data_IF_713595464494
#
_entry.id   IF_713595464494
#
_cell.length_a   1.000
_cell.length_b   1.000
_cell.length_c   1.000
_cell.angle_alpha   90.00
_cell.angle_beta   90.00
_cell.angle_gamma   90.00
#
_symmetry.space_group_name_H-M   'P 1'
#
loop_
_entity.id
_entity.type
_entity.pdbx_description
1 polymer ?
2 non-polymer ?
3 non-polymer ?
4 non-polymer ?
5 non-polymer ?
6 water ?
#
# COMPACT_ATOMS: atom_id res chain seq x y z
N UNK A 14 -18.03 -8.29 13.14
CA UNK A 14 -18.24 -9.59 12.54
C UNK A 14 -17.02 -10.03 11.74
N UNK A 15 -16.20 -9.07 11.36
CA UNK A 15 -15.02 -9.35 10.54
C UNK A 15 -14.03 -10.22 11.32
N UNK A 16 -13.54 -11.27 10.66
CA UNK A 16 -12.53 -12.15 11.23
C UNK A 16 -11.20 -11.77 10.59
N UNK A 17 -10.25 -11.23 11.34
CA UNK A 17 -8.95 -10.86 10.76
C UNK A 17 -8.23 -12.06 10.21
N UNK A 18 -7.71 -11.98 8.99
CA UNK A 18 -6.92 -13.08 8.42
C UNK A 18 -5.66 -13.30 9.24
N UNK A 19 -5.00 -14.45 9.06
CA UNK A 19 -3.73 -14.68 9.77
C UNK A 19 -2.66 -13.68 9.35
N UNK A 20 -1.72 -13.44 10.26
CA UNK A 20 -0.67 -12.46 10.00
C UNK A 20 0.32 -12.98 8.97
N UNK A 21 0.78 -12.09 8.10
CA UNK A 21 1.82 -12.40 7.14
C UNK A 21 3.17 -12.38 7.84
N UNK A 22 4.22 -12.95 7.21
CA UNK A 22 5.53 -12.99 7.87
C UNK A 22 6.11 -11.60 8.08
N UNK A 23 6.77 -11.43 9.22
CA UNK A 23 7.49 -10.21 9.55
C UNK A 23 8.96 -10.59 9.76
N UNK A 24 9.86 -9.86 9.10
CA UNK A 24 11.28 -10.12 9.21
C UNK A 24 11.98 -8.91 9.83
N UNK A 25 12.90 -9.19 10.76
CA UNK A 25 13.70 -8.16 11.42
C UNK A 25 15.16 -8.46 11.10
N UNK A 26 15.63 -8.09 9.91
CA UNK A 26 16.99 -8.47 9.50
C UNK A 26 18.05 -7.81 10.37
N UNK A 27 19.13 -8.54 10.60
CA UNK A 27 20.30 -7.96 11.24
C UNK A 27 20.96 -6.96 10.30
N UNK A 28 21.95 -6.23 10.82
CA UNK A 28 22.69 -5.29 9.97
C UNK A 28 23.40 -6.01 8.83
N UNK A 29 23.85 -7.24 9.06
CA UNK A 29 24.46 -8.03 8.00
C UNK A 29 23.45 -8.41 6.94
N UNK A 30 22.28 -8.89 7.36
CA UNK A 30 21.23 -9.27 6.41
C UNK A 30 20.67 -8.06 5.68
N UNK A 31 20.75 -6.88 6.30
CA UNK A 31 20.20 -5.64 5.74
C UNK A 31 21.11 -5.02 4.67
N UNK A 32 22.15 -5.73 4.25
CA UNK A 32 23.16 -5.12 3.38
C UNK A 32 22.62 -4.92 1.97
N UNK A 33 21.93 -5.91 1.40
CA UNK A 33 21.41 -5.84 0.04
C UNK A 33 19.96 -6.28 0.03
N UNK A 34 19.04 -5.46 -0.48
CA UNK A 34 17.61 -5.85 -0.45
C UNK A 34 17.29 -7.04 -1.33
N UNK A 35 17.79 -7.07 -2.58
CA UNK A 35 17.47 -8.17 -3.47
C UNK A 35 18.04 -9.49 -2.96
N UNK A 36 19.22 -9.46 -2.33
CA UNK A 36 19.75 -10.68 -1.73
C UNK A 36 18.87 -11.16 -0.58
N UNK A 37 18.39 -10.22 0.25
CA UNK A 37 17.56 -10.61 1.39
C UNK A 37 16.20 -11.11 0.93
N UNK A 38 15.58 -10.42 -0.04
CA UNK A 38 14.27 -10.84 -0.53
C UNK A 38 14.36 -12.20 -1.21
N UNK A 39 15.48 -12.47 -1.88
CA UNK A 39 15.68 -13.79 -2.46
C UNK A 39 15.78 -14.89 -1.43
N UNK A 40 16.36 -14.60 -0.26
CA UNK A 40 16.52 -15.62 0.77
C UNK A 40 15.21 -15.87 1.51
N UNK A 41 14.38 -14.84 1.71
CA UNK A 41 13.08 -15.02 2.35
C UNK A 41 12.03 -15.54 1.40
N UNK A 42 12.33 -15.62 0.11
CA UNK A 42 11.33 -16.00 -0.89
C UNK A 42 10.63 -17.33 -0.61
N UNK A 43 11.31 -18.41 -0.19
CA UNK A 43 10.59 -19.67 0.06
C UNK A 43 9.40 -19.55 1.00
N UNK A 44 9.48 -18.66 2.00
CA UNK A 44 8.34 -18.46 2.89
C UNK A 44 7.42 -17.34 2.39
N UNK A 45 7.99 -16.20 2.00
CA UNK A 45 7.18 -15.03 1.71
C UNK A 45 6.34 -15.20 0.45
N UNK A 46 6.84 -15.95 -0.54
CA UNK A 46 6.04 -16.17 -1.74
C UNK A 46 4.84 -17.08 -1.47
N UNK A 47 4.86 -17.84 -0.38
CA UNK A 47 3.71 -18.64 0.01
C UNK A 47 2.65 -17.82 0.74
N UNK A 48 2.94 -16.56 1.07
CA UNK A 48 1.97 -15.68 1.68
C UNK A 48 1.64 -14.46 0.83
N UNK A 49 2.34 -14.26 -0.29
CA UNK A 49 2.07 -13.11 -1.16
C UNK A 49 2.70 -11.80 -0.73
N UNK A 50 2.53 -11.43 0.54
CA UNK A 50 3.11 -10.21 1.09
C UNK A 50 3.92 -10.57 2.31
N UNK A 51 4.89 -9.70 2.63
CA UNK A 51 5.64 -9.82 3.87
C UNK A 51 6.05 -8.43 4.32
N UNK A 52 6.37 -8.33 5.61
CA UNK A 52 6.77 -7.07 6.22
C UNK A 52 8.22 -7.17 6.67
N UNK A 53 8.98 -6.09 6.45
CA UNK A 53 10.39 -6.05 6.79
C UNK A 53 10.64 -4.84 7.69
N UNK A 54 11.12 -5.10 8.91
CA UNK A 54 11.45 -4.03 9.84
C UNK A 54 12.94 -3.77 9.80
N UNK A 55 13.39 -2.59 9.35
CA UNK A 55 14.83 -2.30 9.33
C UNK A 55 15.38 -2.25 10.74
N UNK A 56 16.71 -2.31 10.89
CA UNK A 56 17.30 -2.12 12.22
C UNK A 56 16.87 -0.81 12.83
N UNK A 57 16.76 -0.79 14.16
CA UNK A 57 16.15 0.33 14.87
C UNK A 57 16.89 1.65 14.62
N UNK A 58 18.19 1.58 14.33
CA UNK A 58 18.96 2.79 14.07
C UNK A 58 18.79 3.32 12.64
N UNK A 59 18.19 2.53 11.75
CA UNK A 59 18.01 2.95 10.36
C UNK A 59 16.79 3.85 10.28
N UNK A 60 17.03 5.17 10.24
CA UNK A 60 15.94 6.15 10.26
C UNK A 60 16.24 7.23 9.23
N UNK A 61 15.77 7.04 7.99
CA UNK A 61 16.00 8.05 6.94
C UNK A 61 15.19 9.30 7.20
N UNK A 62 15.73 10.47 6.89
CA UNK A 62 14.95 11.70 7.04
C UNK A 62 13.93 11.85 5.93
N UNK A 63 12.86 12.57 6.24
CA UNK A 63 11.83 12.86 5.24
C UNK A 63 12.29 14.03 4.39
N UNK A 64 12.40 13.80 3.08
CA UNK A 64 13.09 14.71 2.18
C UNK A 64 12.18 15.36 1.15
N UNK A 65 10.86 15.29 1.36
CA UNK A 65 9.94 15.97 0.45
C UNK A 65 9.95 17.47 0.70
N UNK A 66 9.64 18.23 -0.35
CA UNK A 66 9.50 19.67 -0.26
C UNK A 66 8.15 19.98 0.37
N UNK A 67 8.13 20.00 1.71
CA UNK A 67 6.86 20.12 2.43
C UNK A 67 6.22 21.48 2.20
N UNK A 68 7.04 22.53 2.10
CA UNK A 68 6.50 23.88 1.97
C UNK A 68 5.67 24.03 0.70
N UNK A 69 6.09 23.39 -0.39
CA UNK A 69 5.42 23.50 -1.67
C UNK A 69 4.52 22.31 -1.98
N UNK A 70 4.50 21.29 -1.13
CA UNK A 70 3.72 20.09 -1.40
C UNK A 70 2.23 20.40 -1.42
N UNK A 71 1.63 20.35 -2.62
CA UNK A 71 0.21 20.59 -2.80
C UNK A 71 -0.37 19.53 -3.73
N UNK A 72 -1.60 19.11 -3.46
CA UNK A 72 -2.22 18.07 -4.25
C UNK A 72 -3.74 18.14 -4.08
N UNK A 73 -4.44 17.63 -5.10
CA UNK A 73 -5.89 17.47 -5.03
C UNK A 73 -6.20 15.98 -4.92
N UNK A 74 -6.63 15.49 -3.76
CA UNK A 74 -6.84 14.05 -3.61
C UNK A 74 -8.08 13.58 -4.36
N UNK A 75 -8.11 12.28 -4.61
CA UNK A 75 -9.27 11.66 -5.24
C UNK A 75 -10.28 11.26 -4.17
N UNK A 76 -11.56 11.29 -4.54
CA UNK A 76 -12.66 11.03 -3.63
C UNK A 76 -13.05 9.56 -3.72
N UNK A 77 -13.25 8.93 -2.57
CA UNK A 77 -13.58 7.51 -2.50
C UNK A 77 -14.86 7.34 -1.70
N UNK A 78 -15.90 6.79 -2.34
CA UNK A 78 -17.12 6.39 -1.65
C UNK A 78 -17.00 4.90 -1.32
N UNK A 79 -17.04 4.58 -0.02
CA UNK A 79 -16.71 3.23 0.41
C UNK A 79 -17.71 2.20 -0.12
N UNK A 80 -18.99 2.56 -0.20
CA UNK A 80 -20.04 1.62 -0.57
C UNK A 80 -20.51 1.80 -2.00
N UNK A 81 -19.64 2.28 -2.90
CA UNK A 81 -20.09 2.64 -4.24
C UNK A 81 -20.58 1.43 -5.02
N UNK A 82 -19.95 0.27 -4.81
CA UNK A 82 -20.38 -0.93 -5.54
C UNK A 82 -21.71 -1.45 -5.00
N UNK A 83 -21.87 -1.49 -3.68
CA UNK A 83 -23.13 -1.95 -3.11
C UNK A 83 -24.26 -0.97 -3.43
N UNK A 84 -23.98 0.33 -3.43
CA UNK A 84 -25.03 1.32 -3.61
C UNK A 84 -25.38 1.53 -5.08
N UNK A 85 -24.37 1.81 -5.90
CA UNK A 85 -24.63 2.20 -7.30
C UNK A 85 -24.85 0.99 -8.20
N UNK A 86 -23.87 0.08 -8.24
CA UNK A 86 -23.92 -1.01 -9.20
C UNK A 86 -24.92 -2.09 -8.79
N UNK A 87 -24.99 -2.41 -7.50
CA UNK A 87 -25.90 -3.45 -7.02
C UNK A 87 -27.25 -2.84 -6.63
N UNK A 101 -11.29 19.73 -2.82
CA UNK A 101 -10.37 20.73 -2.31
C UNK A 101 -8.93 20.41 -2.69
N UNK A 102 -8.13 21.45 -2.91
CA UNK A 102 -6.69 21.30 -2.98
C UNK A 102 -6.13 21.46 -1.57
N UNK A 103 -5.21 20.57 -1.20
CA UNK A 103 -4.63 20.56 0.14
C UNK A 103 -3.13 20.78 0.08
N UNK A 104 -2.60 21.24 1.20
CA UNK A 104 -1.20 21.01 1.53
C UNK A 104 -1.11 19.77 2.42
N UNK A 105 0.12 19.32 2.68
CA UNK A 105 0.29 18.21 3.62
C UNK A 105 -0.28 18.56 4.98
N UNK A 106 -0.16 19.83 5.39
CA UNK A 106 -0.67 20.24 6.69
C UNK A 106 -2.20 20.27 6.71
N UNK A 107 -2.82 20.88 5.70
CA UNK A 107 -4.27 21.00 5.69
C UNK A 107 -4.95 19.66 5.46
N UNK A 108 -4.32 18.76 4.70
CA UNK A 108 -4.86 17.42 4.55
C UNK A 108 -4.80 16.66 5.87
N UNK A 109 -3.68 16.79 6.58
CA UNK A 109 -3.56 16.12 7.88
C UNK A 109 -4.55 16.63 8.89
N UNK A 110 -4.82 17.94 8.89
CA UNK A 110 -5.83 18.49 9.78
C UNK A 110 -7.21 17.96 9.43
N UNK A 111 -7.53 17.88 8.13
CA UNK A 111 -8.79 17.28 7.70
C UNK A 111 -8.86 15.81 8.09
N UNK A 112 -7.76 15.07 7.88
CA UNK A 112 -7.77 13.63 8.13
C UNK A 112 -7.93 13.32 9.61
N UNK A 113 -7.20 14.05 10.47
CA UNK A 113 -7.32 13.81 11.90
C UNK A 113 -8.69 14.20 12.42
N UNK A 114 -9.23 15.32 11.93
CA UNK A 114 -10.57 15.73 12.36
C UNK A 114 -11.62 14.71 11.95
N UNK A 115 -11.50 14.15 10.75
CA UNK A 115 -12.46 13.14 10.32
C UNK A 115 -12.44 11.93 11.24
N UNK A 116 -11.25 11.41 11.54
CA UNK A 116 -11.15 10.19 12.32
C UNK A 116 -11.57 10.41 13.77
N UNK A 117 -11.13 11.52 14.38
CA UNK A 117 -11.50 11.79 15.76
C UNK A 117 -13.00 12.04 15.88
N UNK A 118 -13.60 12.69 14.88
CA UNK A 118 -15.05 12.89 14.91
C UNK A 118 -15.80 11.58 14.69
N UNK A 119 -15.28 10.72 13.79
CA UNK A 119 -16.00 9.50 13.47
C UNK A 119 -16.04 8.53 14.66
N UNK A 120 -14.92 8.39 15.35
CA UNK A 120 -14.81 7.44 16.46
C UNK A 120 -15.01 8.09 17.82
N UNK A 121 -15.14 9.43 17.87
CA UNK A 121 -15.41 10.15 19.12
C UNK A 121 -14.31 9.92 20.15
N UNK A 122 -13.06 9.91 19.69
CA UNK A 122 -11.91 9.69 20.56
C UNK A 122 -10.67 10.17 19.83
N UNK A 123 -9.57 10.41 20.55
CA UNK A 123 -8.33 10.80 19.88
C UNK A 123 -7.89 9.77 18.85
N UNK A 124 -7.27 10.26 17.77
CA UNK A 124 -6.98 9.39 16.62
C UNK A 124 -6.03 8.26 16.99
N UNK A 125 -5.08 8.52 17.89
CA UNK A 125 -4.11 7.49 18.27
C UNK A 125 -4.62 6.55 19.34
N UNK A 126 -5.88 6.70 19.76
CA UNK A 126 -6.49 5.78 20.72
C UNK A 126 -7.43 4.77 20.07
N UNK A 127 -7.72 4.93 18.77
CA UNK A 127 -8.61 4.01 18.07
C UNK A 127 -7.84 2.73 17.76
N UNK A 128 -8.29 1.58 18.26
CA UNK A 128 -7.59 0.32 17.98
C UNK A 128 -7.63 -0.01 16.50
N UNK A 129 -6.52 -0.59 16.02
CA UNK A 129 -6.44 -0.96 14.61
C UNK A 129 -7.49 -2.01 14.26
N UNK A 130 -7.85 -2.87 15.20
CA UNK A 130 -8.89 -3.85 14.93
C UNK A 130 -10.25 -3.19 14.76
N UNK A 131 -10.48 -2.05 15.41
CA UNK A 131 -11.78 -1.38 15.28
C UNK A 131 -11.93 -0.69 13.94
N UNK A 132 -10.88 0.02 13.49
CA UNK A 132 -10.93 0.64 12.16
C UNK A 132 -11.10 -0.43 11.09
N UNK A 133 -10.46 -1.59 11.28
CA UNK A 133 -10.58 -2.67 10.30
C UNK A 133 -12.01 -3.20 10.24
N UNK A 134 -12.62 -3.43 11.41
CA UNK A 134 -14.00 -3.92 11.43
C UNK A 134 -14.96 -2.88 10.86
N UNK A 135 -14.75 -1.61 11.20
CA UNK A 135 -15.64 -0.56 10.70
C UNK A 135 -15.48 -0.36 9.20
N UNK A 136 -14.26 -0.49 8.68
CA UNK A 136 -14.04 -0.30 7.25
C UNK A 136 -14.86 -1.29 6.43
N UNK A 137 -14.79 -2.57 6.78
CA UNK A 137 -15.47 -3.59 6.00
C UNK A 137 -16.98 -3.56 6.21
N UNK A 138 -17.44 -3.08 7.38
CA UNK A 138 -18.87 -2.87 7.56
C UNK A 138 -19.36 -1.74 6.64
N UNK A 139 -18.60 -0.66 6.54
CA UNK A 139 -19.00 0.48 5.72
C UNK A 139 -19.00 0.14 4.23
N UNK A 140 -18.08 -0.73 3.80
CA UNK A 140 -17.99 -1.08 2.38
C UNK A 140 -19.27 -1.75 1.90
N UNK A 141 -19.90 -2.55 2.76
CA UNK A 141 -21.12 -3.26 2.42
C UNK A 141 -22.37 -2.60 2.98
N UNK A 142 -22.25 -1.45 3.61
CA UNK A 142 -23.40 -0.78 4.21
C UNK A 142 -24.15 0.03 3.16
N UNK A 143 -25.48 -0.13 3.12
CA UNK A 143 -26.33 0.63 2.22
C UNK A 143 -27.03 1.78 2.94
N UNK A 144 -26.99 1.81 4.27
CA UNK A 144 -27.66 2.85 5.04
C UNK A 144 -26.74 4.03 5.38
N UNK A 145 -25.43 3.81 5.43
CA UNK A 145 -24.47 4.83 5.81
C UNK A 145 -23.51 5.07 4.65
N UNK A 146 -23.42 6.31 4.19
CA UNK A 146 -22.56 6.69 3.08
C UNK A 146 -21.37 7.47 3.64
N UNK A 147 -20.22 6.81 3.70
CA UNK A 147 -18.98 7.42 4.18
C UNK A 147 -18.10 7.72 2.97
N UNK A 148 -17.59 8.94 2.90
CA UNK A 148 -16.78 9.41 1.78
C UNK A 148 -15.47 9.95 2.33
N UNK A 149 -14.35 9.47 1.78
CA UNK A 149 -13.02 9.90 2.20
C UNK A 149 -12.24 10.34 0.97
N UNK A 150 -11.01 10.79 1.19
CA UNK A 150 -10.15 11.32 0.14
C UNK A 150 -8.77 10.70 0.25
N UNK A 151 -8.14 10.45 -0.90
CA UNK A 151 -6.84 9.78 -0.95
C UNK A 151 -5.92 10.58 -1.86
N UNK A 152 -4.77 10.98 -1.33
CA UNK A 152 -3.73 11.61 -2.14
C UNK A 152 -2.86 10.57 -2.81
N UNK A 153 -3.32 10.06 -3.95
CA UNK A 153 -2.72 8.90 -4.58
C UNK A 153 -2.07 9.25 -5.91
N UNK A 154 -1.12 8.40 -6.32
CA UNK A 154 -0.40 8.53 -7.59
C UNK A 154 0.24 9.91 -7.73
N UNK A 155 0.91 10.36 -6.68
CA UNK A 155 1.75 11.54 -6.72
C UNK A 155 3.16 11.09 -7.09
N UNK A 156 3.64 11.54 -8.24
CA UNK A 156 4.97 11.16 -8.67
C UNK A 156 6.03 11.77 -7.77
N UNK A 157 7.10 11.00 -7.53
CA UNK A 157 8.23 11.53 -6.77
C UNK A 157 8.96 12.63 -7.52
N UNK A 158 8.60 12.90 -8.76
CA UNK A 158 9.23 13.99 -9.51
C UNK A 158 8.62 15.34 -9.18
N UNK A 159 7.38 15.37 -8.71
CA UNK A 159 6.68 16.63 -8.50
C UNK A 159 7.29 17.42 -7.35
N UNK A 160 7.37 16.80 -6.17
CA UNK A 160 7.90 17.48 -4.99
C UNK A 160 9.09 16.74 -4.38
N UNK A 161 9.64 15.76 -5.08
CA UNK A 161 10.75 14.99 -4.56
C UNK A 161 10.29 13.70 -3.88
N UNK A 162 11.22 12.77 -3.78
CA UNK A 162 10.96 11.52 -3.07
C UNK A 162 10.98 11.75 -1.56
N UNK A 163 10.30 10.87 -0.83
CA UNK A 163 10.38 10.91 0.61
C UNK A 163 11.77 10.62 1.14
N UNK A 164 12.58 9.89 0.37
CA UNK A 164 13.97 9.56 0.63
C UNK A 164 14.88 10.66 0.10
N UNK A 165 16.01 10.90 0.77
CA UNK A 165 17.01 11.81 0.21
C UNK A 165 17.62 11.24 -1.05
N UNK A 166 17.82 12.11 -2.04
CA UNK A 166 18.36 11.71 -3.34
C UNK A 166 19.44 12.72 -3.73
N UNK A 167 20.57 12.21 -4.21
CA UNK A 167 21.67 13.06 -4.68
C UNK A 167 21.34 13.64 -6.06
N UNK A 168 20.20 14.32 -6.12
CA UNK A 168 19.72 14.95 -7.34
C UNK A 168 20.27 16.35 -7.55
N UNK A 169 20.66 17.03 -6.47
CA UNK A 169 21.08 18.41 -6.54
C UNK A 169 19.95 19.41 -6.37
N UNK A 170 18.71 18.95 -6.32
CA UNK A 170 17.57 19.84 -6.13
C UNK A 170 17.28 20.15 -4.67
N UNK A 171 17.84 19.38 -3.74
CA UNK A 171 17.64 19.60 -2.32
C UNK A 171 18.94 19.29 -1.59
N UNK A 172 19.12 19.95 -0.44
CA UNK A 172 20.34 19.78 0.34
C UNK A 172 20.31 18.47 1.11
N UNK A 173 21.45 17.79 1.14
CA UNK A 173 21.61 16.53 1.89
C UNK A 173 22.69 16.76 2.94
N UNK A 174 22.35 16.53 4.20
CA UNK A 174 23.32 16.62 5.27
C UNK A 174 24.24 15.41 5.26
N UNK A 175 25.44 15.53 5.86
CA UNK A 175 26.34 14.37 5.90
C UNK A 175 25.73 13.15 6.55
N UNK A 176 24.93 13.34 7.61
CA UNK A 176 24.28 12.21 8.26
C UNK A 176 23.18 11.60 7.40
N UNK A 177 22.74 12.29 6.34
CA UNK A 177 21.69 11.79 5.47
C UNK A 177 22.22 11.10 4.22
N UNK A 178 23.53 11.19 3.95
CA UNK A 178 24.06 10.66 2.69
C UNK A 178 23.97 9.15 2.62
N UNK A 179 24.13 8.46 3.76
CA UNK A 179 24.02 7.00 3.76
C UNK A 179 22.63 6.56 3.31
N UNK A 180 21.60 7.38 3.56
CA UNK A 180 20.26 7.04 3.13
C UNK A 180 20.03 7.36 1.65
N UNK A 181 20.69 8.40 1.14
CA UNK A 181 20.65 8.68 -0.28
C UNK A 181 21.34 7.59 -1.10
N UNK A 182 22.28 6.86 -0.50
CA UNK A 182 23.02 5.81 -1.19
C UNK A 182 22.57 4.41 -0.79
N UNK A 183 21.61 4.30 0.13
CA UNK A 183 21.20 2.98 0.62
C UNK A 183 20.47 2.21 -0.47
N UNK A 184 20.69 0.88 -0.49
CA UNK A 184 19.96 0.02 -1.39
C UNK A 184 18.48 -0.09 -1.06
N UNK A 185 18.10 0.23 0.18
CA UNK A 185 16.70 0.23 0.59
C UNK A 185 16.00 1.55 0.27
N UNK A 186 16.75 2.56 -0.15
CA UNK A 186 16.14 3.74 -0.76
C UNK A 186 15.44 3.33 -2.04
N UNK A 187 14.13 3.59 -2.11
CA UNK A 187 13.34 3.11 -3.23
C UNK A 187 13.77 3.70 -4.56
N UNK A 188 14.46 4.84 -4.55
CA UNK A 188 15.01 5.39 -5.78
C UNK A 188 16.22 4.60 -6.29
N UNK A 189 16.76 3.71 -5.48
CA UNK A 189 17.93 2.91 -5.85
C UNK A 189 17.60 1.46 -6.12
N UNK A 190 16.31 1.12 -6.23
CA UNK A 190 15.92 -0.24 -6.59
C UNK A 190 16.04 -0.44 -8.11
N UNK A 191 16.45 -1.63 -8.55
CA UNK A 191 16.50 -1.89 -9.99
C UNK A 191 15.09 -2.01 -10.57
N UNK A 192 14.87 -1.37 -11.72
CA UNK A 192 13.54 -1.27 -12.27
C UNK A 192 13.50 -1.73 -13.73
N UNK A 193 14.67 -2.02 -14.30
CA UNK A 193 14.77 -2.36 -15.71
C UNK A 193 14.65 -3.88 -15.89
N UNK A 194 13.66 -4.31 -16.65
CA UNK A 194 13.45 -5.72 -16.94
C UNK A 194 14.24 -6.12 -18.18
N UNK A 195 14.77 -7.34 -18.17
CA UNK A 195 15.55 -7.84 -19.29
C UNK A 195 14.64 -8.22 -20.44
N UNK A 196 14.98 -7.75 -21.64
CA UNK A 196 14.22 -8.08 -22.84
C UNK A 196 15.06 -7.73 -24.06
N UNK A 197 14.69 -8.32 -25.20
CA UNK A 197 15.38 -8.00 -26.44
C UNK A 197 14.95 -6.62 -26.95
N UNK A 198 13.71 -6.21 -26.66
CA UNK A 198 13.27 -4.88 -27.03
C UNK A 198 14.09 -3.81 -26.32
N UNK A 199 14.64 -4.13 -25.14
CA UNK A 199 15.48 -3.18 -24.43
C UNK A 199 16.82 -2.94 -25.12
N UNK A 200 17.20 -3.79 -26.08
CA UNK A 200 18.44 -3.61 -26.82
C UNK A 200 18.22 -3.06 -28.23
N UNK A 201 17.04 -3.24 -28.80
CA UNK A 201 16.74 -2.73 -30.14
C UNK A 201 16.07 -1.37 -30.02
N UNK A 202 16.04 -0.84 -28.80
CA UNK A 202 15.43 0.47 -28.55
C UNK A 202 16.48 1.47 -28.06
N UNK A 209 10.90 4.80 -14.85
CA UNK A 209 10.14 4.29 -13.72
C UNK A 209 10.69 4.84 -12.41
N UNK A 210 9.86 5.59 -11.69
CA UNK A 210 10.27 6.22 -10.43
C UNK A 210 9.23 5.89 -9.37
N UNK A 211 9.58 6.04 -8.09
CA UNK A 211 8.59 5.78 -7.03
C UNK A 211 7.43 6.77 -7.08
N UNK A 212 6.28 6.32 -6.56
CA UNK A 212 5.09 7.13 -6.45
C UNK A 212 4.70 7.30 -4.99
N UNK A 213 3.99 8.38 -4.69
CA UNK A 213 3.69 8.76 -3.32
C UNK A 213 2.19 8.65 -3.04
N UNK A 214 1.86 8.31 -1.80
CA UNK A 214 0.48 8.08 -1.40
C UNK A 214 0.24 8.71 -0.03
N UNK A 215 -0.65 9.70 0.01
CA UNK A 215 -1.00 10.39 1.25
C UNK A 215 -2.36 9.88 1.68
N UNK A 216 -2.40 9.14 2.79
CA UNK A 216 -3.60 8.45 3.21
C UNK A 216 -4.32 9.13 4.36
N UNK A 217 -5.59 8.75 4.52
CA UNK A 217 -6.39 9.10 5.68
C UNK A 217 -7.18 7.86 6.09
N UNK A 218 -7.88 7.97 7.21
CA UNK A 218 -8.68 6.85 7.70
C UNK A 218 -9.70 6.44 6.65
N UNK A 219 -9.72 5.14 6.33
CA UNK A 219 -10.63 4.43 5.43
C UNK A 219 -10.24 4.58 3.96
N UNK A 220 -9.27 5.42 3.60
CA UNK A 220 -8.81 5.45 2.21
C UNK A 220 -8.14 4.12 1.89
N UNK A 221 -8.41 3.60 0.68
CA UNK A 221 -8.13 2.20 0.41
C UNK A 221 -7.67 2.01 -1.03
N UNK A 222 -7.11 0.82 -1.28
CA UNK A 222 -6.82 0.33 -2.62
C UNK A 222 -7.40 -1.08 -2.76
N UNK A 223 -8.01 -1.36 -3.90
CA UNK A 223 -8.71 -2.62 -4.04
C UNK A 223 -7.78 -3.71 -4.58
N UNK A 224 -8.31 -4.93 -4.67
CA UNK A 224 -7.52 -6.10 -5.02
C UNK A 224 -6.97 -5.97 -6.43
N UNK A 225 -5.65 -6.15 -6.56
CA UNK A 225 -5.00 -6.03 -7.86
C UNK A 225 -3.62 -6.68 -7.79
N UNK A 226 -3.05 -6.91 -8.97
CA UNK A 226 -1.65 -7.30 -9.11
C UNK A 226 -0.96 -6.20 -9.90
N UNK A 227 0.37 -6.16 -9.77
CA UNK A 227 1.15 -5.14 -10.47
C UNK A 227 1.28 -5.49 -11.95
N UNK A 228 1.53 -4.46 -12.75
CA UNK A 228 1.76 -4.68 -14.18
C UNK A 228 2.95 -5.61 -14.39
N UNK A 229 2.84 -6.48 -15.39
CA UNK A 229 3.88 -7.43 -15.75
C UNK A 229 4.21 -8.39 -14.60
N UNK A 230 3.28 -8.58 -13.67
CA UNK A 230 3.47 -9.45 -12.50
C UNK A 230 4.70 -9.04 -11.70
N UNK A 231 4.96 -7.75 -11.62
CA UNK A 231 6.18 -7.26 -11.02
C UNK A 231 6.13 -7.34 -9.50
N UNK A 232 7.32 -7.45 -8.90
CA UNK A 232 7.47 -7.16 -7.48
C UNK A 232 7.08 -5.71 -7.21
N UNK A 233 6.77 -5.43 -5.95
CA UNK A 233 6.65 -4.06 -5.48
C UNK A 233 7.16 -3.99 -4.06
N UNK A 234 7.73 -2.84 -3.70
CA UNK A 234 8.17 -2.57 -2.35
C UNK A 234 7.55 -1.25 -1.90
N UNK A 235 7.10 -1.20 -0.66
CA UNK A 235 6.39 -0.05 -0.13
C UNK A 235 7.00 0.34 1.21
N UNK A 236 7.25 1.63 1.38
CA UNK A 236 7.79 2.17 2.63
C UNK A 236 6.86 3.22 3.19
N UNK A 237 6.50 3.07 4.46
CA UNK A 237 5.67 4.05 5.15
C UNK A 237 6.59 5.05 5.85
N UNK A 238 6.67 6.26 5.30
CA UNK A 238 7.60 7.26 5.84
C UNK A 238 7.18 7.70 7.25
N UNK A 239 5.90 8.03 7.42
CA UNK A 239 5.40 8.43 8.73
C UNK A 239 3.88 8.30 8.75
N UNK A 240 3.31 8.43 9.94
CA UNK A 240 1.88 8.45 10.12
C UNK A 240 1.35 7.16 10.72
N UNK A 241 0.02 7.06 10.71
CA UNK A 241 -0.69 5.91 11.24
C UNK A 241 -0.56 4.72 10.29
N UNK A 242 -0.76 3.50 10.78
CA UNK A 242 -0.42 2.32 9.98
C UNK A 242 -1.27 2.17 8.72
N UNK A 243 -0.74 1.39 7.79
CA UNK A 243 -1.42 0.97 6.58
C UNK A 243 -1.70 -0.52 6.69
N UNK A 244 -2.97 -0.90 6.61
CA UNK A 244 -3.38 -2.30 6.77
C UNK A 244 -3.40 -2.98 5.40
N UNK A 245 -2.76 -4.14 5.31
CA UNK A 245 -2.59 -4.86 4.06
C UNK A 245 -3.29 -6.21 4.11
N UNK A 246 -3.71 -6.67 2.93
CA UNK A 246 -4.15 -8.04 2.73
C UNK A 246 -3.47 -8.59 1.48
N UNK A 247 -3.01 -9.82 1.55
CA UNK A 247 -2.26 -10.41 0.45
C UNK A 247 -2.69 -11.85 0.20
N UNK A 248 -2.58 -12.25 -1.06
CA UNK A 248 -2.90 -13.61 -1.49
C UNK A 248 -1.68 -14.14 -2.23
N UNK A 249 -1.18 -15.34 -1.90
CA UNK A 249 -0.01 -15.87 -2.61
C UNK A 249 -0.32 -16.13 -4.07
N UNK A 250 0.74 -16.13 -4.89
CA UNK A 250 0.56 -16.23 -6.34
C UNK A 250 -0.01 -17.58 -6.74
N UNK A 251 0.20 -18.63 -5.93
CA UNK A 251 -0.33 -19.93 -6.28
C UNK A 251 -1.85 -19.99 -6.20
N UNK A 252 -2.49 -18.99 -5.61
CA UNK A 252 -3.95 -18.91 -5.55
C UNK A 252 -4.49 -17.76 -6.41
N UNK A 253 -3.70 -17.27 -7.35
CA UNK A 253 -4.12 -16.12 -8.15
C UNK A 253 -5.34 -16.47 -9.00
N UNK A 254 -5.30 -17.61 -9.69
CA UNK A 254 -6.44 -18.01 -10.51
C UNK A 254 -7.68 -18.27 -9.65
N UNK A 255 -7.48 -18.76 -8.43
CA UNK A 255 -8.63 -19.02 -7.56
C UNK A 255 -9.30 -17.71 -7.14
N UNK A 256 -8.50 -16.69 -6.82
CA UNK A 256 -9.07 -15.39 -6.48
C UNK A 256 -9.81 -14.79 -7.68
N UNK A 257 -9.22 -14.90 -8.87
CA UNK A 257 -9.84 -14.31 -10.05
C UNK A 257 -11.18 -14.98 -10.36
N UNK A 258 -11.29 -16.28 -10.09
CA UNK A 258 -12.57 -16.97 -10.33
C UNK A 258 -13.61 -16.56 -9.29
N UNK A 259 -13.20 -16.38 -8.04
CA UNK A 259 -14.12 -15.91 -7.01
C UNK A 259 -14.60 -14.50 -7.34
N UNK A 260 -13.69 -13.64 -7.78
CA UNK A 260 -14.05 -12.27 -8.16
C UNK A 260 -15.14 -12.28 -9.22
N UNK A 261 -14.86 -12.88 -10.39
CA UNK A 261 -15.83 -12.89 -11.48
C UNK A 261 -17.15 -13.52 -11.06
N UNK A 262 -17.12 -14.48 -10.13
CA UNK A 262 -18.36 -15.08 -9.65
C UNK A 262 -19.16 -14.09 -8.80
N UNK A 263 -18.48 -13.29 -7.98
CA UNK A 263 -19.15 -12.44 -7.02
C UNK A 263 -19.11 -10.95 -7.34
N UNK A 264 -18.17 -10.51 -8.18
CA UNK A 264 -18.20 -9.13 -8.62
C UNK A 264 -19.48 -8.87 -9.40
N UNK A 265 -19.96 -7.64 -9.45
CA UNK A 265 -21.20 -7.35 -10.18
C UNK A 265 -21.13 -7.81 -11.62
N UNK A 266 -22.22 -8.44 -12.08
CA UNK A 266 -22.24 -9.01 -13.43
C UNK A 266 -22.06 -7.94 -14.50
N UNK A 267 -22.39 -6.69 -14.18
CA UNK A 267 -22.19 -5.60 -15.13
C UNK A 267 -20.71 -5.41 -15.47
N UNK A 268 -19.83 -5.71 -14.53
CA UNK A 268 -18.38 -5.57 -14.73
C UNK A 268 -17.68 -6.90 -14.96
N UNK A 269 -18.42 -7.99 -15.09
CA UNK A 269 -17.79 -9.32 -15.11
C UNK A 269 -16.90 -9.51 -16.34
N UNK A 270 -17.31 -8.96 -17.49
CA UNK A 270 -16.60 -9.16 -18.74
C UNK A 270 -15.54 -8.10 -19.01
N UNK A 271 -15.24 -7.25 -18.05
CA UNK A 271 -14.25 -6.20 -18.28
C UNK A 271 -12.84 -6.78 -18.24
N UNK A 272 -11.93 -6.22 -19.03
CA UNK A 272 -10.53 -6.64 -18.96
C UNK A 272 -9.97 -6.40 -17.55
N UNK A 273 -8.94 -7.16 -17.21
CA UNK A 273 -8.36 -7.08 -15.87
C UNK A 273 -7.93 -5.66 -15.54
N UNK A 274 -7.25 -4.98 -16.47
CA UNK A 274 -6.71 -3.65 -16.21
C UNK A 274 -7.80 -2.65 -15.83
N UNK A 275 -9.04 -2.88 -16.25
CA UNK A 275 -10.18 -2.04 -15.86
C UNK A 275 -10.96 -2.62 -14.69
N UNK A 276 -11.15 -3.94 -14.67
CA UNK A 276 -11.82 -4.58 -13.54
C UNK A 276 -11.10 -4.29 -12.23
N UNK A 277 -9.77 -4.17 -12.28
CA UNK A 277 -8.97 -3.92 -11.08
C UNK A 277 -9.27 -2.56 -10.44
N UNK A 278 -10.05 -1.70 -11.10
CA UNK A 278 -10.41 -0.42 -10.50
C UNK A 278 -11.59 -0.52 -9.56
N UNK A 279 -12.32 -1.64 -9.57
CA UNK A 279 -13.52 -1.78 -8.76
C UNK A 279 -13.59 -3.18 -8.15
N UNK A 280 -12.43 -3.75 -7.80
CA UNK A 280 -12.38 -5.09 -7.22
C UNK A 280 -12.15 -5.02 -5.71
N UNK A 281 -13.06 -4.34 -5.03
CA UNK A 281 -13.06 -4.32 -3.57
C UNK A 281 -13.89 -5.50 -3.09
N UNK A 282 -13.34 -6.26 -2.14
CA UNK A 282 -14.01 -7.47 -1.67
C UNK A 282 -13.52 -7.79 -0.25
N UNK A 283 -14.47 -8.10 0.63
CA UNK A 283 -14.14 -8.47 2.00
C UNK A 283 -13.24 -9.70 2.00
N UNK A 284 -12.11 -9.67 2.73
CA UNK A 284 -11.23 -10.85 2.75
C UNK A 284 -11.90 -12.10 3.29
N UNK A 285 -12.87 -11.97 4.19
CA UNK A 285 -13.57 -13.14 4.70
C UNK A 285 -14.35 -13.84 3.60
N UNK A 286 -14.86 -13.09 2.62
CA UNK A 286 -15.58 -13.70 1.51
C UNK A 286 -14.63 -14.55 0.68
N UNK A 287 -13.42 -14.05 0.43
CA UNK A 287 -12.41 -14.84 -0.28
C UNK A 287 -12.01 -16.07 0.54
N UNK A 288 -11.85 -15.90 1.85
CA UNK A 288 -11.46 -17.03 2.70
C UNK A 288 -12.56 -18.09 2.76
N UNK A 289 -13.83 -17.66 2.74
CA UNK A 289 -14.92 -18.63 2.74
C UNK A 289 -14.92 -19.46 1.47
N UNK A 290 -14.40 -18.93 0.37
CA UNK A 290 -14.29 -19.66 -0.89
C UNK A 290 -12.95 -20.36 -1.04
N UNK A 291 -12.19 -20.50 0.03
CA UNK A 291 -10.95 -21.26 0.02
C UNK A 291 -9.71 -20.51 -0.41
N UNK A 292 -9.77 -19.20 -0.56
CA UNK A 292 -8.61 -18.41 -0.97
C UNK A 292 -7.80 -18.07 0.26
N UNK A 293 -6.50 -18.40 0.28
CA UNK A 293 -5.66 -18.03 1.44
C UNK A 293 -5.36 -16.53 1.43
N UNK A 294 -5.65 -15.88 2.55
CA UNK A 294 -5.45 -14.44 2.70
C UNK A 294 -4.63 -14.20 3.96
N UNK A 295 -3.64 -13.31 3.85
CA UNK A 295 -2.83 -12.90 4.99
C UNK A 295 -2.92 -11.38 5.16
N UNK A 296 -2.76 -10.93 6.40
CA UNK A 296 -2.89 -9.52 6.73
C UNK A 296 -1.64 -9.02 7.43
N UNK A 297 -1.50 -7.70 7.51
CA UNK A 297 -0.49 -7.06 8.34
C UNK A 297 -0.83 -5.59 8.52
N UNK A 298 -0.33 -5.04 9.61
CA UNK A 298 -0.37 -3.60 9.87
C UNK A 298 1.04 -3.06 9.63
N UNK A 299 1.21 -2.33 8.54
CA UNK A 299 2.49 -1.70 8.22
C UNK A 299 2.59 -0.39 8.99
N UNK A 300 3.52 -0.32 9.94
CA UNK A 300 3.71 0.88 10.75
C UNK A 300 4.81 1.75 10.15
N UNK A 301 4.90 2.98 10.67
CA UNK A 301 5.87 3.94 10.17
C UNK A 301 7.29 3.39 10.25
N UNK A 302 8.04 3.53 9.17
CA UNK A 302 9.40 3.04 9.11
C UNK A 302 9.55 1.59 8.70
N UNK A 303 8.48 0.94 8.29
CA UNK A 303 8.52 -0.48 7.93
C UNK A 303 8.22 -0.66 6.45
N UNK A 304 8.81 -1.71 5.88
CA UNK A 304 8.62 -2.06 4.47
C UNK A 304 7.58 -3.15 4.31
N UNK A 305 6.88 -3.12 3.18
CA UNK A 305 6.04 -4.22 2.73
C UNK A 305 6.44 -4.59 1.32
N UNK A 306 6.72 -5.87 1.10
CA UNK A 306 7.08 -6.38 -0.22
C UNK A 306 5.93 -7.24 -0.73
N UNK A 307 5.49 -6.97 -1.95
CA UNK A 307 4.53 -7.81 -2.66
C UNK A 307 5.27 -8.62 -3.71
N UNK A 308 4.97 -9.91 -3.77
CA UNK A 308 5.68 -10.83 -4.64
C UNK A 308 4.97 -10.93 -5.99
N UNK A 309 5.63 -11.49 -7.01
CA UNK A 309 5.03 -11.51 -8.35
C UNK A 309 3.67 -12.19 -8.36
N UNK A 310 2.70 -11.52 -8.97
CA UNK A 310 1.34 -12.03 -9.15
C UNK A 310 0.66 -12.30 -7.81
N UNK A 311 1.05 -11.57 -6.77
CA UNK A 311 0.40 -11.66 -5.47
C UNK A 311 -0.68 -10.59 -5.42
N UNK A 312 -1.94 -11.01 -5.45
CA UNK A 312 -3.04 -10.06 -5.31
C UNK A 312 -3.01 -9.43 -3.92
N UNK A 313 -3.25 -8.13 -3.86
CA UNK A 313 -3.19 -7.44 -2.58
C UNK A 313 -4.17 -6.27 -2.56
N UNK A 314 -4.59 -5.93 -1.35
CA UNK A 314 -5.49 -4.81 -1.12
C UNK A 314 -5.23 -4.26 0.27
N UNK A 315 -5.91 -3.18 0.60
CA UNK A 315 -5.73 -2.62 1.92
C UNK A 315 -6.37 -1.25 2.08
N UNK A 316 -6.14 -0.68 3.26
CA UNK A 316 -6.69 0.61 3.64
C UNK A 316 -5.78 1.24 4.69
N UNK A 317 -5.96 2.54 4.90
CA UNK A 317 -5.14 3.28 5.85
C UNK A 317 -5.88 3.48 7.16
N UNK A 318 -5.16 3.33 8.27
CA UNK A 318 -5.72 3.57 9.59
C UNK A 318 -5.88 5.05 9.89
N UNK A 319 -5.14 5.90 9.20
CA UNK A 319 -5.23 7.32 9.45
C UNK A 319 -4.27 8.08 8.56
N UNK A 320 -3.98 9.32 8.95
CA UNK A 320 -3.09 10.19 8.21
C UNK A 320 -1.69 9.58 8.13
N UNK A 321 -1.22 9.29 6.91
CA UNK A 321 0.10 8.71 6.74
C UNK A 321 0.65 9.08 5.36
N UNK A 322 1.87 8.64 5.10
CA UNK A 322 2.59 8.99 3.88
C UNK A 322 3.43 7.80 3.46
N UNK A 323 3.15 7.25 2.28
CA UNK A 323 3.81 6.05 1.80
C UNK A 323 4.46 6.31 0.44
N UNK A 324 5.48 5.50 0.15
CA UNK A 324 6.20 5.55 -1.12
C UNK A 324 6.37 4.14 -1.64
N UNK A 325 6.14 3.94 -2.94
CA UNK A 325 6.11 2.62 -3.52
C UNK A 325 6.74 2.63 -4.90
N UNK A 326 7.34 1.51 -5.28
CA UNK A 326 7.95 1.35 -6.60
C UNK A 326 7.96 -0.13 -6.95
N UNK A 327 7.83 -0.41 -8.25
CA UNK A 327 8.01 -1.77 -8.76
C UNK A 327 9.49 -1.99 -9.06
N UNK A 328 10.00 -3.16 -8.68
CA UNK A 328 11.40 -3.48 -8.92
C UNK A 328 11.50 -4.85 -9.59
N UNK A 329 12.65 -5.07 -10.23
CA UNK A 329 12.92 -6.29 -10.98
C UNK A 329 14.08 -7.05 -10.33
N UNK A 330 14.04 -8.36 -10.46
CA UNK A 330 15.07 -9.21 -9.88
C UNK A 330 15.86 -9.94 -10.97
#
# INVERSE_FOLDING_TARGET
HNMAGVGPGGYAAEFVPPPECPVFEPSWEEFTDPLSFIGRIRPLAEKTGICKIRPPKDWQPPFACEVKSFRFTPRVQRLNELEAMTRVRPREAFGFEQAVREYTLQSFGEMADNFKSDYFNMPVHMVPTELVEKEFWRLVSSIEEDVIVEYGADISSKDFGSGFPVKDGRRKILPEEEEYALSGWNLNNMPVLEQSVLAHINVDISGMKVPWLYVGMCFSSFCWHIEDHWSYSINYLHWGEPKTWYGVPSHAAEQLEEVMRELAPELFESQPDLLHQLVTIMNPNVLMEHGVPVYRTNQCAGEFVVTFPRAYHSGFNQGYNFAEAVNFCT
#
